data_IF_423695988920
#
_entry.id   IF_423695988920
#
_cell.length_a   1.000
_cell.length_b   1.000
_cell.length_c   1.000
_cell.angle_alpha   90.00
_cell.angle_beta   90.00
_cell.angle_gamma   90.00
#
_symmetry.space_group_name_H-M   'P 1'
#
loop_
_entity.id
_entity.type
_entity.pdbx_description
1 polymer ?
#
# COMPACT_ATOMS: atom_id res chain seq x y z
N UNK A 1 10.39 9.46 16.19
CA UNK A 1 11.25 9.20 15.31
C UNK A 1 10.16 9.63 14.06
N UNK A 2 10.19 10.17 13.35
CA UNK A 2 9.23 9.91 12.12
C UNK A 2 9.69 9.02 11.04
N UNK A 3 8.18 8.08 10.30
CA UNK A 3 8.31 6.96 9.68
C UNK A 3 7.96 5.51 10.35
N UNK A 4 8.13 4.22 9.57
CA UNK A 4 7.40 3.38 9.77
C UNK A 4 8.31 2.25 10.92
N UNK A 5 7.71 2.20 12.39
CA UNK A 5 8.19 1.21 13.10
C UNK A 5 7.82 -0.32 13.34
N UNK A 6 8.17 -1.03 13.23
CA UNK A 6 7.66 -2.55 13.41
C UNK A 6 8.86 -2.86 14.47
N UNK A 7 8.17 -3.22 15.66
CA UNK A 7 8.73 -3.80 16.59
C UNK A 7 8.57 -5.75 17.42
N UNK A 8 9.40 -6.29 17.42
CA UNK A 8 9.12 -7.56 18.10
C UNK A 8 7.81 -8.61 17.27
N UNK A 9 7.54 -8.01 16.23
CA UNK A 9 6.52 -8.54 15.11
C UNK A 9 6.54 -9.89 14.34
N UNK A 10 5.40 -10.46 15.48
CA UNK A 10 5.52 -12.25 14.98
C UNK A 10 4.18 -12.87 14.58
N UNK A 11 3.79 -13.57 13.92
CA UNK A 11 3.01 -13.62 12.85
C UNK A 11 2.94 -15.10 12.45
N UNK A 12 1.69 -16.27 12.77
CA UNK A 12 1.43 -17.52 12.22
C UNK A 12 0.40 -17.50 11.45
N UNK A 13 0.14 -18.66 10.70
CA UNK A 13 -0.90 -18.86 9.87
C UNK A 13 -1.09 -20.66 10.37
N UNK A 14 -2.28 -20.58 11.03
CA UNK A 14 -2.94 -22.31 11.26
C UNK A 14 -1.66 -22.76 11.76
N UNK A 15 -1.08 -22.28 12.69
CA UNK A 15 -0.04 -23.09 13.98
C UNK A 15 1.58 -22.73 13.04
N UNK A 16 1.55 -22.29 12.07
CA UNK A 16 2.98 -21.99 10.69
C UNK A 16 3.36 -20.65 10.85
N UNK A 17 4.90 -20.31 12.03
CA UNK A 17 5.01 -19.30 12.12
C UNK A 17 5.84 -18.19 10.92
N UNK A 18 5.46 -17.59 10.47
CA UNK A 18 5.55 -17.17 8.82
C UNK A 18 6.51 -15.74 9.37
N UNK A 19 6.37 -15.08 10.48
CA UNK A 19 7.30 -13.84 11.03
C UNK A 19 7.21 -14.24 12.94
N UNK A 20 8.57 -14.35 13.05
CA UNK A 20 9.14 -14.62 14.23
C UNK A 20 10.50 -13.38 14.97
N UNK A 21 9.55 -12.57 15.61
CA UNK A 21 10.26 -11.31 15.99
C UNK A 21 11.11 -10.25 15.46
N UNK A 22 10.40 -10.50 14.08
CA UNK A 22 10.78 -8.77 13.05
C UNK A 22 10.62 -7.58 13.63
N UNK A 23 12.15 -6.79 13.89
CA UNK A 23 12.18 -5.60 13.86
C UNK A 23 12.70 -5.00 12.74
N UNK A 24 11.58 -3.98 12.45
CA UNK A 24 12.42 -3.23 11.42
C UNK A 24 12.00 -1.78 11.25
N UNK A 25 12.74 -0.83 11.22
CA UNK A 25 12.40 0.35 10.93
C UNK A 25 13.22 1.33 9.17
N UNK A 26 11.91 2.19 9.12
CA UNK A 26 12.16 2.75 7.93
C UNK A 26 11.66 4.16 8.25
N UNK A 27 12.93 4.97 8.20
CA UNK A 27 12.75 6.64 8.64
C UNK A 27 12.53 7.44 7.27
N UNK A 28 11.68 8.28 7.73
CA UNK A 28 11.14 9.09 6.96
C UNK A 28 12.10 9.65 5.70
N UNK A 29 11.22 9.64 4.54
CA UNK A 29 11.64 9.75 3.28
C UNK A 29 12.74 8.86 2.61
N UNK A 30 13.05 7.80 3.35
CA UNK A 30 13.96 6.61 2.77
C UNK A 30 13.23 5.41 2.21
N UNK A 31 14.24 4.68 1.21
CA UNK A 31 13.60 3.61 0.80
C UNK A 31 14.49 2.41 1.55
N UNK A 32 13.21 1.48 1.86
CA UNK A 32 13.81 0.34 2.38
C UNK A 32 13.64 -1.19 1.21
N UNK A 33 14.44 -1.76 0.81
CA UNK A 33 14.17 -3.16 0.05
C UNK A 33 14.34 -4.09 0.76
N UNK A 34 13.28 -4.99 1.18
CA UNK A 34 13.20 -6.08 1.82
C UNK A 34 13.39 -7.39 1.17
N UNK A 35 14.45 -8.19 1.51
CA UNK A 35 15.05 -9.13 0.23
C UNK A 35 14.95 -10.30 1.00
N UNK A 36 14.73 -11.63 0.07
CA UNK A 36 14.59 -12.85 0.71
C UNK A 36 13.73 -13.82 -0.08
N UNK A 37 13.93 -15.23 -0.04
CA UNK A 37 12.99 -15.96 -0.79
C UNK A 37 11.51 -15.97 -0.90
N UNK A 38 11.26 -16.40 -1.82
CA UNK A 38 9.44 -16.70 -1.45
C UNK A 38 8.61 -17.50 -0.76
N UNK A 39 7.90 -16.78 0.22
CA UNK A 39 7.72 -17.82 1.45
C UNK A 39 7.93 -17.25 2.87
N UNK A 40 9.02 -16.02 2.56
CA UNK A 40 9.60 -16.25 4.11
C UNK A 40 8.92 -14.91 5.16
N UNK A 41 7.71 -14.61 4.47
CA UNK A 41 6.95 -13.54 5.42
C UNK A 41 6.88 -12.09 4.95
N UNK A 42 7.54 -11.40 3.56
CA UNK A 42 7.79 -10.07 3.18
C UNK A 42 6.35 -9.71 2.65
N UNK A 43 5.33 -10.42 2.51
CA UNK A 43 4.04 -9.91 2.10
C UNK A 43 3.47 -9.72 3.28
N UNK A 44 3.09 -10.60 4.37
CA UNK A 44 2.76 -10.57 5.33
C UNK A 44 2.56 -9.90 6.17
N UNK A 45 4.21 -9.28 6.29
CA UNK A 45 4.95 -7.94 6.63
C UNK A 45 4.32 -6.85 6.35
N UNK A 46 4.43 -6.55 5.39
CA UNK A 46 3.61 -5.45 4.26
C UNK A 46 2.26 -5.05 4.71
N UNK A 47 1.26 -6.26 4.48
CA UNK A 47 0.20 -6.76 5.11
C UNK A 47 0.05 -6.26 6.54
N UNK A 48 0.51 -6.85 7.38
CA UNK A 48 0.20 -6.15 9.00
C UNK A 48 0.53 -4.70 8.98
N UNK A 49 1.49 -4.03 8.43
CA UNK A 49 2.13 -2.57 8.47
C UNK A 49 1.06 -1.64 7.76
N UNK A 50 0.21 -2.23 6.80
CA UNK A 50 -0.91 -1.81 6.11
C UNK A 50 -2.34 -1.63 6.87
N UNK A 51 -2.33 -2.44 7.69
CA UNK A 51 -3.39 -3.13 8.31
C UNK A 51 -4.67 -4.09 7.69
N UNK A 52 -3.99 -4.60 6.85
CA UNK A 52 -5.04 -5.60 5.97
C UNK A 52 -4.59 -7.09 6.69
N UNK A 53 -3.64 -7.33 7.60
CA UNK A 53 -3.65 -8.72 8.47
C UNK A 53 -3.33 -7.61 9.83
N UNK A 54 -3.98 -8.64 10.52
CA UNK A 54 -4.03 -8.31 12.18
C UNK A 54 -2.84 -8.81 12.98
N UNK A 55 -2.40 -7.54 13.58
CA UNK A 55 -0.93 -8.03 14.28
C UNK A 55 -1.40 -9.09 15.60
N UNK A 56 -0.32 -10.53 15.34
CA UNK A 56 -1.02 -11.03 16.32
C UNK A 56 0.29 -10.77 17.93
N UNK A 57 1.39 -10.46 17.59
CA UNK A 57 2.54 -10.17 18.17
C UNK A 57 3.32 -8.84 18.19
N UNK A 58 3.86 -7.95 18.83
CA UNK A 58 4.63 -7.01 19.20
C UNK A 58 4.11 -5.64 18.51
N UNK A 59 4.38 -4.57 18.07
CA UNK A 59 3.88 -3.57 17.41
C UNK A 59 4.33 -2.86 16.49
N UNK A 60 3.29 -2.27 15.70
CA UNK A 60 3.39 -1.18 14.58
C UNK A 60 3.18 0.06 14.74
N UNK A 61 3.96 1.20 14.50
CA UNK A 61 4.14 3.01 14.67
C UNK A 61 4.07 3.48 13.65
N UNK A 62 3.52 4.49 12.90
CA UNK A 62 3.87 5.03 11.96
C UNK A 62 3.93 6.78 12.50
N UNK A 63 4.63 7.54 12.44
CA UNK A 63 4.78 8.96 12.87
C UNK A 63 4.69 9.27 14.16
N UNK A 64 4.88 8.06 15.40
CA UNK A 64 5.43 7.86 16.65
C UNK A 64 3.50 7.68 17.07
N UNK A 65 2.68 7.48 16.06
CA UNK A 65 1.33 7.01 16.76
C UNK A 65 1.37 5.66 16.38
N UNK A 66 0.63 4.71 17.26
CA UNK A 66 0.55 3.24 17.49
C UNK A 66 -0.36 3.05 16.35
N UNK A 67 -0.33 2.32 15.38
CA UNK A 67 -0.90 1.48 14.61
C UNK A 67 -1.71 0.02 14.87
N UNK A 68 -1.02 -0.47 15.46
CA UNK A 68 -0.90 -2.02 15.95
C UNK A 68 -0.33 -2.16 17.23
N UNK A 69 -0.74 -3.16 18.17
CA UNK A 69 -0.42 -3.57 19.12
C UNK A 69 -0.96 -4.44 20.43
N UNK A 70 -0.71 -4.65 21.70
CA UNK A 70 -1.82 -5.05 22.85
C UNK A 70 -2.73 -4.17 22.27
N UNK A 71 -4.64 -4.98 22.23
CA UNK A 71 -5.61 -4.52 22.46
C UNK A 71 -5.69 -2.82 21.29
N UNK A 72 -4.62 -2.80 20.68
CA UNK A 72 -4.80 -1.64 19.07
C UNK A 72 -5.19 -2.54 18.40
N UNK A 73 -6.06 -2.05 17.04
CA UNK A 73 -6.06 -2.26 15.64
C UNK A 73 -6.47 -1.32 14.91
N UNK A 74 -5.86 0.09 14.50
CA UNK A 74 -6.26 1.19 13.87
C UNK A 74 -6.20 0.46 11.77
N UNK A 75 -7.65 0.29 11.21
CA UNK A 75 -8.12 0.16 9.83
C UNK A 75 -7.25 0.94 9.21
N UNK A 76 -7.16 -0.12 7.89
CA UNK A 76 -5.89 0.23 6.61
C UNK A 76 -6.35 2.44 6.02
N UNK A 77 -7.77 2.14 6.26
CA UNK A 77 -8.29 3.33 5.61
C UNK A 77 -7.73 4.54 6.76
N UNK A 78 -7.51 3.87 8.21
CA UNK A 78 -7.00 4.87 8.99
C UNK A 78 -5.51 5.44 8.94
N UNK A 79 -4.36 4.48 8.43
CA UNK A 79 -3.15 4.28 8.65
C UNK A 79 -2.35 5.73 7.65
N UNK A 80 -3.05 6.29 6.79
CA UNK A 80 -2.50 7.01 5.89
C UNK A 80 -0.90 6.59 5.31
N UNK A 81 -0.96 4.85 4.62
CA UNK A 81 -0.54 3.89 4.03
C UNK A 81 -0.27 3.78 2.63
N UNK A 82 -0.41 3.80 1.39
CA UNK A 82 -0.69 3.10 0.29
C UNK A 82 0.30 2.06 0.35
N UNK A 83 -0.63 0.83 -0.27
CA UNK A 83 -0.38 -0.21 -0.53
C UNK A 83 -0.26 -0.41 -2.01
N UNK A 84 0.78 -0.90 -2.78
CA UNK A 84 0.74 -1.90 -4.34
C UNK A 84 0.11 -3.04 -3.87
N UNK A 85 -0.30 -4.02 -5.12
CA UNK A 85 -0.40 -4.97 -4.61
C UNK A 85 0.45 -5.70 -6.22
N UNK A 86 0.74 -7.17 -5.31
CA UNK A 86 1.61 -7.47 -6.86
C UNK A 86 0.63 -7.69 -8.08
N UNK A 87 -0.45 -7.97 -7.92
CA UNK A 87 -1.39 -8.17 -9.09
C UNK A 87 -2.21 -7.06 -9.65
N UNK A 88 -1.63 -5.52 -9.00
CA UNK A 88 -2.22 -3.96 -9.06
C UNK A 88 -3.26 -3.82 -8.44
N UNK A 89 -4.12 -4.43 -8.72
CA UNK A 89 -5.66 -5.03 -7.99
C UNK A 89 -6.40 -4.08 -8.85
N UNK A 90 -6.33 -3.06 -10.02
CA UNK A 90 -6.59 -2.35 -11.08
C UNK A 90 -8.21 -2.71 -11.02
N UNK A 91 -9.18 -1.64 -11.00
CA UNK A 91 -10.52 -2.24 -10.82
C UNK A 91 -10.73 -2.54 -12.35
N UNK A 92 -11.40 -3.54 -13.31
CA UNK A 92 -11.23 -4.18 -14.60
C UNK A 92 -12.48 -3.02 -15.36
N UNK A 93 -12.97 -2.85 -14.49
CA UNK A 93 -14.29 -1.81 -15.06
C UNK A 93 -14.84 -0.22 -14.81
N UNK A 94 -13.34 0.23 -14.46
CA UNK A 94 -13.26 1.51 -13.93
C UNK A 94 -12.13 2.05 -15.28
N UNK A 95 -11.97 3.31 -15.82
CA UNK A 95 -11.25 3.72 -16.52
C UNK A 95 -10.04 3.82 -15.59
N UNK A 96 -8.75 4.34 -16.32
CA UNK A 96 -7.73 4.57 -15.89
C UNK A 96 -7.52 5.93 -14.56
N UNK A 97 -8.57 6.38 -15.30
CA UNK A 97 -8.62 8.13 -14.32
C UNK A 97 -9.89 7.67 -13.11
N UNK A 98 -10.33 6.70 -13.47
CA UNK A 98 -11.49 6.47 -12.62
C UNK A 98 -10.79 5.51 -11.73
N UNK A 99 -9.94 4.61 -11.56
CA UNK A 99 -9.25 3.72 -10.75
C UNK A 99 -8.23 4.65 -9.75
N UNK A 100 -7.65 6.02 -10.46
CA UNK A 100 -6.85 6.79 -9.25
C UNK A 100 -7.42 7.89 -8.42
N UNK A 101 -8.60 8.26 -9.12
CA UNK A 101 -9.82 8.51 -8.28
C UNK A 101 -10.37 8.53 -7.50
N UNK A 102 -10.58 7.07 -7.05
CA UNK A 102 -11.41 5.99 -6.87
C UNK A 102 -11.26 6.35 -5.37
N UNK A 103 -9.66 6.22 -4.65
CA UNK A 103 -9.42 6.48 -3.12
C UNK A 103 -9.69 7.69 -2.68
N UNK A 104 -9.76 8.69 -3.43
CA UNK A 104 -9.91 10.25 -3.17
C UNK A 104 -11.11 10.50 -2.61
N UNK A 105 -11.37 11.62 -1.61
CA UNK A 105 -12.19 12.82 -1.66
C UNK A 105 -13.63 12.97 -2.76
N UNK A 106 -14.42 12.72 -3.32
CA UNK A 106 -14.84 13.43 -3.90
C UNK A 106 -14.62 13.72 -5.65
N UNK A 107 -14.47 12.23 -6.48
CA UNK A 107 -13.83 11.54 -7.14
C UNK A 107 -14.63 12.14 -8.36
N UNK A 108 -15.59 12.88 -8.42
CA UNK A 108 -15.89 13.79 -9.70
C UNK A 108 -15.58 14.86 -9.51
N UNK A 109 -15.48 16.13 -8.51
CA UNK A 109 -15.05 16.95 -8.79
C UNK A 109 -13.73 17.45 -9.86
N UNK A 110 -13.76 18.70 -9.86
CA UNK A 110 -12.51 18.95 -11.16
C UNK A 110 -11.04 19.12 -10.27
N UNK A 111 -11.24 19.36 -9.23
CA UNK A 111 -9.88 19.28 -8.42
C UNK A 111 -9.46 17.75 -8.26
N UNK A 112 -10.24 16.87 -8.02
CA UNK A 112 -9.68 15.30 -7.92
C UNK A 112 -9.73 15.06 -9.26
N UNK A 113 -10.39 15.14 -10.48
CA UNK A 113 -9.68 15.22 -11.75
C UNK A 113 -8.15 15.22 -12.12
N UNK A 114 -8.21 16.52 -11.35
CA UNK A 114 -6.89 17.20 -12.26
C UNK A 114 -5.79 16.81 -11.16
N UNK A 115 -5.90 16.70 -10.06
CA UNK A 115 -4.85 15.88 -9.35
C UNK A 115 -4.50 14.50 -9.80
N UNK A 116 -5.35 13.59 -10.10
CA UNK A 116 -5.64 12.69 -10.68
C UNK A 116 -4.99 12.67 -11.87
N UNK A 117 -4.86 13.76 -13.07
CA UNK A 117 -3.95 13.90 -14.23
C UNK A 117 -2.78 14.30 -13.64
N UNK A 118 -2.36 14.99 -13.11
CA UNK A 118 -1.04 15.04 -12.24
C UNK A 118 -0.07 14.03 -12.27
N UNK A 119 -0.87 13.26 -11.28
CA UNK A 119 -0.04 11.40 -10.98
C UNK A 119 0.00 10.96 -12.00
N UNK A 120 -0.78 11.13 -12.68
CA UNK A 120 -0.80 9.91 -13.64
C UNK A 120 -0.02 10.58 -15.03
N UNK A 121 0.18 12.01 -15.30
CA UNK A 121 1.81 12.31 -16.14
C UNK A 121 2.74 12.13 -15.17
N UNK A 122 2.95 12.23 -13.88
CA UNK A 122 4.36 11.57 -13.36
C UNK A 122 4.72 10.40 -13.82
N UNK A 123 4.17 9.46 -14.09
CA UNK A 123 3.93 8.08 -14.54
C UNK A 123 3.96 7.92 -15.69
N UNK A 124 3.99 9.11 -16.83
CA UNK A 124 3.87 9.27 -18.02
C UNK A 124 2.45 8.16 -18.49
N UNK A 125 1.20 8.41 -18.07
CA UNK A 125 0.22 7.72 -18.05
C UNK A 125 -1.33 8.23 -18.38
N UNK A 126 -0.65 10.06 -18.64
CA UNK A 126 -2.40 10.33 -18.76
C UNK A 126 -2.78 10.62 -20.13
N UNK A 127 -2.22 10.25 -21.39
CA UNK A 127 -2.64 9.73 -22.48
C UNK A 127 -3.64 8.85 -22.92
N UNK A 128 -3.45 7.92 -21.29
CA UNK A 128 -4.13 6.84 -21.06
C UNK A 128 -5.54 6.82 -20.26
N UNK A 129 -5.70 7.95 -19.81
CA UNK A 129 -7.04 8.19 -18.38
C UNK A 129 -8.18 7.50 -19.02
N UNK A 130 -8.48 7.79 -20.10
CA UNK A 130 -9.90 7.53 -20.48
C UNK A 130 -9.81 5.49 -20.94
N UNK A 131 -8.74 5.03 -20.75
CA UNK A 131 -8.80 3.54 -21.37
C UNK A 131 -8.94 2.62 -20.43
N UNK A 132 -8.62 1.68 -20.49
CA UNK A 132 -9.99 0.69 -19.64
C UNK A 132 -7.93 -0.45 -18.60
N UNK A 133 -8.58 -1.18 -17.84
CA UNK A 133 -6.69 -1.94 -17.28
C UNK A 133 -6.65 -2.89 -17.89
N UNK A 134 -7.46 -3.60 -19.27
CA UNK A 134 -6.95 -4.47 -20.30
C UNK A 134 -6.41 -4.10 -21.12
N UNK A 135 -6.87 -3.16 -21.41
CA UNK A 135 -6.21 -2.21 -22.92
C UNK A 135 -4.06 -1.88 -22.37
N UNK A 136 -4.24 -2.11 -21.12
CA UNK A 136 -2.79 -1.73 -20.90
C UNK A 136 -1.90 -2.93 -20.66
N UNK A 137 -0.89 -2.69 -21.37
CA UNK A 137 0.46 -3.83 -20.75
C UNK A 137 0.71 -4.22 -19.28
N UNK A 138 1.41 -5.15 -18.49
CA UNK A 138 1.76 -5.38 -17.72
C UNK A 138 2.54 -4.07 -16.74
N UNK A 139 3.43 -3.40 -17.52
CA UNK A 139 4.14 -2.46 -16.85
C UNK A 139 3.46 -0.89 -17.14
N UNK A 140 2.38 -0.92 -17.67
CA UNK A 140 1.72 0.03 -17.53
C UNK A 140 0.62 0.00 -16.67
N UNK A 141 0.12 -1.02 -16.43
CA UNK A 141 -1.03 -1.18 -15.38
C UNK A 141 -0.07 -1.49 -13.89
N UNK A 142 1.15 -1.16 -14.02
CA UNK A 142 2.55 -0.88 -12.86
C UNK A 142 2.41 0.28 -12.39
N UNK A 143 2.47 1.30 -13.31
CA UNK A 143 2.63 2.61 -13.51
C UNK A 143 0.98 3.39 -12.77
N UNK A 144 0.27 2.87 -13.24
CA UNK A 144 -1.33 2.93 -12.86
C UNK A 144 -1.45 2.91 -11.33
N UNK A 145 -0.91 1.73 -11.50
CA UNK A 145 -1.18 1.30 -9.56
C UNK A 145 -0.18 2.25 -8.96
N UNK A 146 0.60 2.71 -9.19
CA UNK A 146 1.69 3.70 -8.16
C UNK A 146 0.65 5.12 -8.67
N UNK A 147 0.94 5.33 -9.51
CA UNK A 147 -0.10 7.15 -9.58
C UNK A 147 -1.84 6.60 -8.75
N UNK A 148 -2.06 5.36 -8.26
CA UNK A 148 -3.36 5.68 -7.45
C UNK A 148 -2.56 5.58 -6.00
N UNK A 149 -1.66 5.16 -5.85
CA UNK A 149 -0.92 5.23 -4.47
C UNK A 149 -0.80 6.45 -4.09
N UNK A 150 -0.19 7.26 -4.54
CA UNK A 150 0.34 8.78 -4.58
C UNK A 150 -0.46 9.88 -4.11
#
# INVERSE_FOLDING_TARGET
MKGLHLHGVSHAFNGNRVLDNISLTVPAGELVCLLGPSGCGKTTLLRISAGLEELQEGQVTIDETVMAGPGRHVPPERRKIGLMFQDYALFPHLSILANVTFGLSNPKSKETRYRAMEMLEQVNMASHAEKHPHMLSGGQQQRVALARVL
#
